data_IF_150728291717
#
_entry.id   IF_150728291717
#
_cell.length_a   1.000
_cell.length_b   1.000
_cell.length_c   1.000
_cell.angle_alpha   90.00
_cell.angle_beta   90.00
_cell.angle_gamma   90.00
#
_symmetry.space_group_name_H-M   'P 1'
#
loop_
_entity.id
_entity.type
_entity.pdbx_description
1 polymer ?
#
# COMPACT_ATOMS: atom_id res chain seq x y z
N UNK A 1 25.88 -4.72 -10.99
CA UNK A 1 23.94 -4.84 -10.04
C UNK A 1 23.84 -3.50 -10.03
N UNK A 2 22.71 -2.78 -10.68
CA UNK A 2 22.41 -1.63 -10.58
C UNK A 2 20.98 -1.82 -9.21
N UNK A 3 21.22 -0.40 -8.02
CA UNK A 3 20.74 -0.69 -7.21
C UNK A 3 19.57 0.37 -7.45
N UNK A 4 18.37 -0.84 -7.17
CA UNK A 4 16.49 -0.36 -7.40
C UNK A 4 16.02 0.56 -6.49
N UNK A 5 16.40 1.43 -6.20
CA UNK A 5 15.93 2.48 -4.94
C UNK A 5 14.34 2.53 -5.21
N UNK A 6 13.82 2.21 -4.17
CA UNK A 6 12.30 2.36 -4.07
C UNK A 6 11.84 3.87 -2.88
N UNK A 7 11.73 5.05 -3.69
CA UNK A 7 11.13 6.12 -3.09
C UNK A 7 10.36 6.09 -2.60
N UNK A 8 10.00 5.95 -1.26
CA UNK A 8 8.51 6.39 -0.69
C UNK A 8 8.57 7.31 0.51
N UNK A 9 7.56 8.40 -0.13
CA UNK A 9 7.32 9.45 1.05
C UNK A 9 6.28 9.29 2.11
N UNK A 10 6.82 8.33 2.44
CA UNK A 10 5.96 7.81 3.95
C UNK A 10 4.62 6.83 3.37
N UNK A 11 4.10 5.91 3.71
CA UNK A 11 3.19 4.77 2.89
C UNK A 11 1.75 5.77 4.05
N UNK A 12 2.49 5.58 5.05
CA UNK A 12 0.98 6.20 5.90
C UNK A 12 0.23 7.71 5.72
N UNK A 13 0.62 8.04 4.48
CA UNK A 13 0.35 9.40 3.97
C UNK A 13 -1.00 9.30 2.81
N UNK A 14 -0.94 8.25 2.35
CA UNK A 14 -1.40 7.40 0.97
C UNK A 14 -2.20 6.29 1.88
N UNK A 15 -2.33 6.13 2.81
CA UNK A 15 -2.87 4.52 3.31
C UNK A 15 -4.53 5.00 3.66
N UNK A 16 -4.75 6.15 3.94
CA UNK A 16 -5.91 6.96 4.01
C UNK A 16 -6.66 7.34 2.38
N UNK A 17 -6.02 7.12 1.39
CA UNK A 17 -6.75 7.59 0.60
C UNK A 17 -7.69 6.76 -0.12
N UNK A 18 -8.71 7.74 -0.75
CA UNK A 18 -9.89 6.17 -1.01
C UNK A 18 -9.21 5.47 -2.48
N UNK A 19 -8.11 5.71 -3.15
CA UNK A 19 -8.07 4.83 -4.07
C UNK A 19 -6.18 4.73 -4.27
N UNK A 20 -5.82 3.83 -4.55
CA UNK A 20 -3.82 3.75 -4.46
C UNK A 20 -4.19 3.17 -5.98
N UNK A 21 -3.16 3.68 -6.69
CA UNK A 21 -2.30 3.52 -7.92
C UNK A 21 -1.43 2.98 -7.73
N UNK A 22 -1.11 2.06 -8.03
CA UNK A 22 0.32 0.91 -8.30
C UNK A 22 1.27 1.25 -9.59
N UNK A 23 1.98 1.64 -9.76
CA UNK A 23 3.03 1.46 -11.05
C UNK A 23 3.79 0.87 -10.84
N UNK A 24 4.29 -0.14 -11.87
CA UNK A 24 5.38 -0.75 -12.45
C UNK A 24 5.63 -0.52 -13.51
N UNK A 25 7.34 -0.63 -13.93
CA UNK A 25 7.71 -0.37 -15.32
C UNK A 25 7.05 0.81 -16.23
N UNK A 26 6.76 1.55 -15.50
CA UNK A 26 5.72 2.35 -16.46
C UNK A 26 4.54 2.44 -16.61
N UNK A 27 3.86 1.18 -16.07
CA UNK A 27 1.88 0.85 -16.35
C UNK A 27 1.54 0.88 -14.81
N UNK A 28 0.44 1.23 -14.70
CA UNK A 28 -0.74 0.56 -14.02
C UNK A 28 -0.68 -0.74 -13.53
N UNK A 29 -0.37 -0.85 -12.16
CA UNK A 29 -0.47 -2.68 -12.37
C UNK A 29 -2.24 -3.13 -11.16
N UNK A 30 -1.81 -2.19 -10.30
CA UNK A 30 -3.58 -1.91 -9.54
C UNK A 30 -3.70 -0.58 -9.31
N UNK A 31 -5.23 -0.67 -9.16
CA UNK A 31 -6.00 0.59 -8.99
C UNK A 31 -7.40 0.24 -7.83
N UNK A 32 -7.38 0.08 -6.48
CA UNK A 32 -7.89 -0.06 -5.72
C UNK A 32 -7.68 0.22 -4.31
N UNK A 33 -8.84 0.67 -3.53
CA UNK A 33 -8.50 1.15 -1.74
C UNK A 33 -7.27 0.55 -1.06
N UNK A 34 -6.98 0.77 -0.34
CA UNK A 34 -5.57 0.25 0.42
C UNK A 34 -6.11 -0.37 1.53
N UNK A 35 -7.22 -0.71 1.61
CA UNK A 35 -7.65 -2.19 2.74
C UNK A 35 -7.84 -3.32 1.25
N UNK A 36 -8.41 -3.02 0.07
CA UNK A 36 -8.79 -3.91 -0.80
C UNK A 36 -7.36 -4.18 -1.17
N UNK A 37 -6.75 -3.38 -1.61
CA UNK A 37 -4.95 -4.11 -2.00
C UNK A 37 -3.96 -4.37 -0.77
N UNK A 38 -4.45 -4.24 0.42
CA UNK A 38 -4.09 -4.94 1.40
C UNK A 38 -4.61 -6.87 1.70
N UNK A 39 -5.62 -6.88 1.35
CA UNK A 39 -6.24 -8.22 2.06
C UNK A 39 -5.74 -8.93 0.74
N UNK A 40 -5.25 -8.78 -0.26
CA UNK A 40 -4.64 -8.92 -1.39
C UNK A 40 -3.20 -9.62 -1.16
N UNK A 41 -2.74 -10.99 -0.90
CA UNK A 41 -1.56 -11.40 -0.38
C UNK A 41 -0.72 -11.37 -1.47
N UNK A 42 -0.84 -11.15 -2.94
CA UNK A 42 -0.43 -11.15 -4.53
C UNK A 42 -0.35 -9.76 -4.83
N UNK A 43 -0.95 -8.60 -4.32
CA UNK A 43 -0.92 -7.20 -4.24
C UNK A 43 0.31 -6.49 -4.08
N UNK A 44 1.53 -6.36 -4.86
CA UNK A 44 2.23 -5.74 -4.82
C UNK A 44 2.39 -4.29 -4.19
N UNK A 45 1.01 -4.03 -3.73
CA UNK A 45 1.16 -2.73 -2.61
C UNK A 45 1.18 -3.44 -0.81
N UNK A 46 0.90 -4.71 -0.89
CA UNK A 46 0.99 -5.17 -0.06
C UNK A 46 2.37 -5.81 0.34
N UNK A 47 2.95 -6.01 -0.60
CA UNK A 47 4.46 -6.08 -0.22
C UNK A 47 5.23 -5.45 -0.26
N UNK A 48 5.09 -3.81 -0.81
CA UNK A 48 5.57 -2.99 -0.37
C UNK A 48 4.90 -2.48 0.85
N UNK A 49 4.01 -2.77 1.94
CA UNK A 49 4.00 -2.91 3.18
C UNK A 49 4.50 -3.52 3.80
N UNK A 50 4.53 -4.96 4.01
CA UNK A 50 5.46 -6.07 4.04
C UNK A 50 6.99 -5.60 4.26
N UNK A 51 7.34 -4.66 3.12
CA UNK A 51 9.16 -4.42 2.96
C UNK A 51 9.25 -3.43 4.14
N UNK A 52 8.18 -2.75 4.94
CA UNK A 52 8.20 -2.05 6.23
C UNK A 52 8.44 -2.00 7.72
N UNK A 53 8.58 -3.58 7.58
CA UNK A 53 8.76 -4.76 8.80
C UNK A 53 7.00 -4.65 9.51
N UNK A 54 7.23 -5.70 10.29
CA UNK A 54 6.22 -5.96 10.89
C UNK A 54 5.41 -4.83 11.59
N UNK A 55 5.30 -4.24 12.35
CA UNK A 55 5.33 -2.92 13.00
C UNK A 55 4.76 -1.92 12.24
N UNK A 56 5.28 -1.33 11.70
CA UNK A 56 4.74 -0.72 10.00
C UNK A 56 3.78 -0.86 9.45
N UNK A 57 3.51 -2.43 8.91
CA UNK A 57 3.15 -3.36 8.10
C UNK A 57 1.44 -3.30 8.98
N UNK A 58 1.52 -3.76 10.28
CA UNK A 58 0.41 -3.84 11.32
C UNK A 58 -0.42 -2.71 11.59
N UNK A 59 0.20 -1.69 11.44
CA UNK A 59 0.00 -0.03 11.79
C UNK A 59 -0.85 0.11 10.29
N UNK A 60 -0.25 0.32 9.18
CA UNK A 60 -0.39 0.44 8.14
C UNK A 60 -1.88 -0.43 7.85
N UNK A 61 -2.28 -1.71 7.63
CA UNK A 61 -3.40 -2.20 7.43
C UNK A 61 -4.46 -1.62 8.98
N UNK A 62 -4.23 -1.82 10.10
CA UNK A 62 -5.03 -1.30 10.97
C UNK A 62 -5.71 0.65 10.03
N UNK A 63 -4.77 1.32 9.99
CA UNK A 63 -5.22 2.79 9.26
C UNK A 63 -5.75 1.99 7.86
N UNK A 64 -5.80 1.45 7.52
CA UNK A 64 -6.21 1.13 5.82
C UNK A 64 -7.70 0.45 6.22
N UNK A 65 -7.82 -0.12 7.05
CA UNK A 65 -9.44 -0.75 7.75
C UNK A 65 -10.26 0.13 7.79
N UNK A 66 -9.62 1.38 9.34
CA UNK A 66 -10.62 2.67 9.60
C UNK A 66 -10.96 3.20 8.70
N UNK A 67 -9.90 3.31 8.03
CA UNK A 67 -10.46 4.58 7.15
C UNK A 67 -11.72 3.53 5.61
N UNK A 68 -11.58 2.59 5.56
CA UNK A 68 -12.45 1.74 4.55
C UNK A 68 -13.67 1.78 5.65
N UNK A 69 -13.64 1.63 6.85
CA UNK A 69 -15.03 1.57 7.70
C UNK A 69 -15.76 2.90 7.74
N UNK A 70 -15.04 3.76 7.63
CA UNK A 70 -15.33 5.66 7.86
C UNK A 70 -16.23 5.66 6.55
N UNK A 71 -15.94 5.40 5.60
CA UNK A 71 -16.87 5.67 4.29
C UNK A 71 -18.00 4.61 4.14
N UNK A 72 -18.29 3.46 4.99
CA UNK A 72 -19.40 3.04 4.80
C UNK A 72 -20.41 3.60 5.54
#
# INVERSE_FOLDING_TARGET
>A
MSPRFKIYFRLRTIIDSDKILVLSQGRAVEFASAHKLLSDNDSQFAQLVAQTGQHEADYLRHQAKKAAKSRK
#
